data_IF_374616439699
#
_entry.id   IF_374616439699
#
_cell.length_a   1.000
_cell.length_b   1.000
_cell.length_c   1.000
_cell.angle_alpha   90.00
_cell.angle_beta   90.00
_cell.angle_gamma   90.00
#
_symmetry.space_group_name_H-M   'P 1'
#
loop_
_entity.id
_entity.type
_entity.pdbx_description
1 polymer ?
#
# COMPACT_ATOMS: atom_id res chain seq x y z
N UNK A 1 2.76 -32.16 22.80
CA UNK A 1 3.23 -32.54 21.65
C UNK A 1 2.76 -33.35 20.81
N UNK A 2 3.03 -33.05 19.52
CA UNK A 2 2.59 -34.06 18.61
C UNK A 2 3.60 -34.32 17.51
N UNK A 3 3.66 -35.40 17.03
CA UNK A 3 4.84 -35.70 16.68
C UNK A 3 4.88 -35.31 15.16
N UNK A 4 4.70 -34.71 14.94
CA UNK A 4 5.46 -33.88 14.09
C UNK A 4 6.36 -32.87 14.30
N UNK A 5 6.04 -32.09 15.41
CA UNK A 5 6.76 -31.48 16.49
C UNK A 5 8.23 -32.00 17.20
N UNK A 6 7.78 -33.00 17.43
CA UNK A 6 9.11 -33.75 17.86
C UNK A 6 9.70 -33.98 16.64
N UNK A 7 9.26 -34.67 15.48
CA UNK A 7 10.51 -34.55 14.12
C UNK A 7 11.03 -33.48 14.02
N UNK A 8 11.28 -32.03 14.19
CA UNK A 8 11.78 -30.91 14.35
C UNK A 8 12.92 -30.86 14.85
N UNK A 9 12.02 -31.55 15.98
CA UNK A 9 13.11 -31.19 17.64
C UNK A 9 14.24 -32.34 17.67
N UNK A 10 13.90 -33.56 17.22
CA UNK A 10 14.74 -35.28 17.48
C UNK A 10 16.30 -34.20 17.08
N UNK A 11 16.92 -34.16 16.09
CA UNK A 11 17.86 -33.82 15.62
C UNK A 11 19.01 -32.71 16.38
N UNK A 12 18.17 -31.70 17.53
CA UNK A 12 18.77 -30.91 18.19
C UNK A 12 18.66 -31.41 19.94
N UNK A 13 17.41 -32.52 19.89
CA UNK A 13 17.21 -33.14 20.99
C UNK A 13 18.61 -34.55 20.65
N UNK A 14 18.57 -35.44 19.98
CA UNK A 14 19.72 -36.14 19.82
C UNK A 14 21.06 -36.08 19.65
N UNK A 15 21.37 -34.36 19.12
CA UNK A 15 22.72 -33.67 19.62
C UNK A 15 22.90 -33.22 21.32
N UNK A 16 21.92 -33.11 21.76
CA UNK A 16 21.79 -32.64 23.14
C UNK A 16 21.82 -30.55 23.22
N UNK A 17 21.61 -29.93 22.28
CA UNK A 17 20.94 -28.69 21.95
C UNK A 17 19.82 -27.99 22.69
N UNK A 18 19.14 -28.92 22.56
CA UNK A 18 17.58 -28.62 23.04
C UNK A 18 17.42 -28.05 24.49
N UNK A 19 16.74 -26.15 24.77
CA UNK A 19 16.68 -26.21 26.17
C UNK A 19 15.92 -27.46 27.38
N UNK A 20 16.13 -27.27 28.27
CA UNK A 20 15.53 -28.54 29.28
C UNK A 20 14.27 -28.62 29.35
N UNK A 21 13.46 -27.54 28.95
CA UNK A 21 12.32 -27.60 29.10
C UNK A 21 11.87 -28.05 27.53
N UNK A 22 12.80 -28.30 27.00
CA UNK A 22 11.91 -28.57 24.98
C UNK A 22 12.25 -30.51 25.12
N UNK A 23 13.25 -30.62 26.25
CA UNK A 23 14.00 -31.76 26.28
C UNK A 23 12.80 -32.83 26.81
N UNK A 24 12.33 -31.85 28.36
CA UNK A 24 11.33 -32.86 28.91
C UNK A 24 9.81 -33.23 28.39
N UNK A 25 9.64 -32.08 27.04
CA UNK A 25 8.43 -32.28 26.42
C UNK A 25 8.90 -33.51 25.25
N UNK A 26 10.11 -33.66 24.77
CA UNK A 26 10.56 -34.70 23.97
C UNK A 26 10.49 -36.25 24.56
N UNK A 27 10.96 -36.13 26.36
CA UNK A 27 11.13 -37.46 26.50
C UNK A 27 9.63 -37.51 26.95
N UNK A 28 8.91 -36.46 27.36
CA UNK A 28 7.36 -36.72 28.04
C UNK A 28 6.60 -37.78 26.50
N UNK A 29 6.35 -37.55 25.15
CA UNK A 29 6.01 -38.22 23.91
C UNK A 29 6.89 -39.05 23.43
N UNK A 30 8.23 -38.65 23.69
CA UNK A 30 8.96 -40.42 23.45
C UNK A 30 8.33 -41.63 24.57
N UNK A 31 8.66 -41.25 25.72
CA UNK A 31 7.45 -42.38 26.59
C UNK A 31 5.94 -42.44 26.27
N UNK A 32 5.45 -41.98 25.62
CA UNK A 32 3.93 -42.14 25.64
C UNK A 32 3.99 -42.62 23.89
N UNK A 33 4.93 -42.53 22.91
CA UNK A 33 4.88 -42.83 21.55
C UNK A 33 5.63 -44.00 21.07
N UNK A 34 5.66 -45.14 20.89
CA UNK A 34 6.67 -46.44 20.17
C UNK A 34 7.03 -45.94 19.02
N UNK A 35 6.43 -45.22 18.19
CA UNK A 35 6.71 -44.78 16.88
C UNK A 35 7.85 -44.21 16.86
N UNK A 36 7.53 -42.43 17.51
CA UNK A 36 8.60 -41.96 17.81
C UNK A 36 10.11 -42.43 18.40
N UNK A 37 9.45 -43.23 19.88
CA UNK A 37 10.54 -43.99 19.95
C UNK A 37 11.48 -45.11 19.44
N UNK A 38 11.04 -45.33 18.47
CA UNK A 38 11.79 -46.12 17.41
C UNK A 38 12.50 -45.18 16.41
N UNK A 39 11.73 -44.19 15.91
CA UNK A 39 12.71 -43.07 15.30
C UNK A 39 13.78 -42.69 16.32
N UNK A 40 13.64 -42.05 17.08
CA UNK A 40 14.83 -41.64 17.92
C UNK A 40 16.25 -42.79 17.85
N UNK A 41 15.64 -44.02 18.71
CA UNK A 41 16.63 -45.02 18.58
C UNK A 41 17.33 -45.44 16.83
N UNK A 42 16.44 -45.18 16.39
CA UNK A 42 17.22 -45.40 14.99
C UNK A 42 18.23 -44.54 14.17
N UNK A 43 17.68 -42.92 14.33
CA UNK A 43 18.60 -41.71 14.70
C UNK A 43 19.74 -41.79 15.25
N UNK A 44 19.79 -42.33 16.62
CA UNK A 44 20.67 -42.39 17.66
C UNK A 44 21.75 -43.56 16.61
N UNK A 45 21.34 -44.69 16.52
CA UNK A 45 21.97 -45.56 15.83
C UNK A 45 22.46 -45.62 15.02
N UNK A 46 22.10 -44.37 13.91
CA UNK A 46 22.65 -43.99 12.79
C UNK A 46 24.08 -42.81 12.98
N UNK A 47 23.67 -41.98 14.24
CA UNK A 47 24.51 -40.87 14.86
C UNK A 47 25.79 -41.58 14.67
N UNK A 48 25.75 -42.75 15.83
CA UNK A 48 26.66 -43.65 16.70
C UNK A 48 27.75 -44.09 14.97
N UNK A 49 27.09 -44.93 14.30
CA UNK A 49 27.65 -45.52 13.05
C UNK A 49 28.83 -44.63 12.09
N UNK A 50 28.01 -43.43 11.98
CA UNK A 50 28.91 -42.12 11.30
C UNK A 50 29.94 -41.98 12.18
N UNK A 51 29.84 -42.16 13.82
CA UNK A 51 30.93 -41.55 14.61
C UNK A 51 32.18 -42.97 14.34
N UNK A 52 31.44 -43.65 13.72
CA UNK A 52 32.88 -45.02 13.63
C UNK A 52 33.84 -44.74 12.49
N UNK A 53 33.42 -43.47 11.27
CA UNK A 53 34.17 -43.04 10.12
C UNK A 53 35.91 -42.51 10.61
N UNK A 54 36.50 -43.00 9.93
CA UNK A 54 38.01 -42.55 10.65
C UNK A 54 38.10 -41.22 10.04
N UNK A 55 38.62 -40.45 11.07
CA UNK A 55 38.66 -38.74 10.94
C UNK A 55 39.77 -38.50 9.60
N UNK A 56 39.52 -37.75 8.54
CA UNK A 56 40.15 -37.68 7.28
C UNK A 56 40.79 -36.16 7.69
N UNK A 57 41.79 -36.54 7.28
CA UNK A 57 42.60 -34.51 7.42
C UNK A 57 41.94 -33.90 6.22
N UNK A 58 41.42 -32.89 6.51
CA UNK A 58 40.92 -31.70 5.80
C UNK A 58 42.31 -31.45 4.86
N UNK A 59 42.39 -31.21 3.50
CA UNK A 59 42.75 -30.69 2.43
C UNK A 59 43.38 -29.39 2.75
N UNK A 60 44.72 -28.84 2.82
CA UNK A 60 44.83 -27.14 2.95
C UNK A 60 44.38 -26.08 2.88
N UNK A 61 43.68 -26.60 1.08
CA UNK A 61 43.01 -25.49 0.36
C UNK A 61 41.51 -25.34 0.80
N UNK A 62 41.20 -25.99 1.57
CA UNK A 62 39.52 -26.05 2.13
C UNK A 62 39.24 -25.15 2.37
N UNK A 63 39.70 -24.83 3.91
CA UNK A 63 39.55 -23.44 4.30
C UNK A 63 39.29 -22.08 3.22
N UNK A 64 40.76 -21.95 2.28
CA UNK A 64 40.54 -20.75 1.27
C UNK A 64 39.33 -20.99 0.71
N UNK A 65 38.78 -22.21 0.54
CA UNK A 65 38.26 -22.19 -0.88
C UNK A 65 36.85 -22.35 -0.41
N UNK A 66 36.70 -22.32 1.07
CA UNK A 66 35.18 -22.55 1.82
C UNK A 66 35.04 -20.68 1.81
N UNK A 67 36.23 -20.06 2.03
CA UNK A 67 36.01 -18.41 2.38
C UNK A 67 35.85 -17.62 1.55
N UNK A 68 36.70 -18.30 0.12
CA UNK A 68 36.14 -17.95 -1.73
C UNK A 68 35.11 -17.96 -1.84
N UNK A 69 34.15 -18.93 -1.71
CA UNK A 69 33.10 -19.59 -2.32
C UNK A 69 32.11 -19.51 -1.64
N UNK A 70 32.39 -19.11 -0.08
CA UNK A 70 30.70 -18.82 0.90
C UNK A 70 30.19 -17.86 0.92
N UNK A 71 29.32 -17.10 0.49
CA UNK A 71 28.61 -15.79 0.82
C UNK A 71 28.78 -15.36 2.06
N UNK A 72 29.14 -14.50 2.77
CA UNK A 72 28.95 -14.30 4.32
C UNK A 72 27.76 -14.95 4.60
N UNK A 73 28.44 -15.20 6.07
CA UNK A 73 26.89 -16.26 6.82
C UNK A 73 25.55 -15.01 7.52
N UNK A 74 25.67 -13.53 6.95
CA UNK A 74 24.62 -12.98 7.04
C UNK A 74 23.33 -13.03 6.18
N UNK A 75 23.15 -14.25 5.59
CA UNK A 75 22.28 -14.58 4.51
C UNK A 75 21.19 -15.74 5.04
N UNK A 76 22.00 -16.36 6.49
CA UNK A 76 21.38 -17.61 6.77
C UNK A 76 20.30 -16.94 8.10
N UNK A 77 18.97 -17.19 7.39
CA UNK A 77 17.72 -16.35 8.83
C UNK A 77 17.98 -18.03 10.07
N UNK A 78 18.91 -17.90 10.68
CA UNK A 78 19.41 -18.62 11.93
C UNK A 78 18.20 -17.47 12.84
N UNK A 79 17.91 -18.68 13.94
CA UNK A 79 16.67 -17.52 15.20
C UNK A 79 17.38 -17.09 15.87
N UNK A 80 18.42 -16.16 15.36
CA UNK A 80 18.76 -15.22 16.17
C UNK A 80 17.73 -14.08 16.59
N UNK A 81 17.40 -14.41 17.96
CA UNK A 81 16.87 -13.59 18.77
C UNK A 81 18.52 -12.43 19.13
N UNK A 82 18.69 -11.82 18.34
CA UNK A 82 19.45 -10.59 17.99
C UNK A 82 18.76 -9.44 17.81
N UNK A 83 18.67 -8.25 18.72
CA UNK A 83 18.09 -7.12 18.55
C UNK A 83 17.82 -6.50 17.09
N UNK A 84 17.58 -6.33 16.22
CA UNK A 84 17.37 -5.79 15.05
C UNK A 84 16.91 -4.54 15.44
N UNK A 85 17.93 -3.68 15.61
CA UNK A 85 17.94 -2.62 16.16
C UNK A 85 16.64 -1.82 15.21
N UNK A 86 15.41 -1.20 15.90
CA UNK A 86 14.54 -1.09 15.11
C UNK A 86 14.53 -0.43 14.16
N UNK A 87 15.72 0.77 14.00
CA UNK A 87 16.17 1.59 12.90
C UNK A 87 16.40 0.77 11.85
N UNK A 88 17.40 -0.26 11.95
CA UNK A 88 17.23 -1.07 10.63
C UNK A 88 16.34 -1.32 9.99
N UNK A 89 15.40 -1.68 10.22
CA UNK A 89 14.14 -2.20 10.07
C UNK A 89 13.28 -1.06 9.37
N UNK A 90 13.32 0.07 9.81
CA UNK A 90 12.79 1.15 9.41
C UNK A 90 13.29 1.36 8.36
N UNK A 91 14.45 1.48 7.71
CA UNK A 91 15.26 1.67 6.48
C UNK A 91 15.85 0.58 5.65
N UNK A 92 15.20 -0.87 6.30
CA UNK A 92 15.18 -1.51 5.38
C UNK A 92 14.17 -1.81 4.00
N UNK A 93 13.14 -1.33 3.95
CA UNK A 93 12.18 -1.32 3.01
C UNK A 93 12.93 -0.14 1.76
N UNK A 94 13.46 1.03 2.68
CA UNK A 94 13.51 2.73 1.84
C UNK A 94 15.27 2.13 1.12
N UNK A 95 15.83 1.14 1.14
CA UNK A 95 17.55 0.35 0.60
C UNK A 95 16.60 -0.52 -0.77
N UNK A 96 15.76 -0.75 -1.06
CA UNK A 96 15.34 -1.46 -1.98
C UNK A 96 15.18 -0.85 -3.22
N UNK A 97 15.94 -1.24 -4.24
CA UNK A 97 16.37 -0.44 -5.51
C UNK A 97 14.85 0.07 -5.93
N UNK A 98 13.74 -0.37 -5.78
CA UNK A 98 12.27 -0.40 -6.46
C UNK A 98 12.28 1.43 -6.29
N UNK A 99 12.45 1.56 -5.03
CA UNK A 99 11.88 2.76 -4.68
C UNK A 99 12.94 4.13 -4.99
N UNK A 100 14.29 4.04 -4.88
CA UNK A 100 14.98 4.70 -5.03
C UNK A 100 14.78 5.84 -6.12
N UNK A 101 14.29 5.10 -7.48
CA UNK A 101 13.87 5.80 -8.74
C UNK A 101 12.65 6.65 -8.15
N UNK A 102 11.81 6.40 -7.24
CA UNK A 102 10.63 7.44 -7.07
C UNK A 102 11.22 8.81 -6.24
N UNK A 103 12.14 8.49 -5.15
CA UNK A 103 12.54 9.32 -4.09
C UNK A 103 13.19 10.60 -5.26
N UNK A 104 13.94 9.96 -5.97
CA UNK A 104 14.69 10.70 -6.81
C UNK A 104 13.51 11.68 -7.87
N UNK A 105 12.53 11.51 -7.99
CA UNK A 105 11.53 12.26 -8.88
C UNK A 105 10.58 12.78 -8.16
N UNK A 106 10.56 12.79 -6.67
CA UNK A 106 9.81 13.34 -6.24
C UNK A 106 10.51 14.72 -5.40
N UNK A 107 12.17 14.24 -4.84
CA UNK A 107 12.86 15.13 -4.79
C UNK A 107 13.15 16.37 -6.36
N UNK A 108 13.45 15.39 -7.00
CA UNK A 108 13.57 16.31 -8.17
C UNK A 108 12.74 17.49 -8.78
N UNK A 109 11.72 16.67 -8.52
CA UNK A 109 10.05 17.66 -8.59
C UNK A 109 9.89 18.88 -7.77
N UNK A 110 10.02 18.44 -6.44
CA UNK A 110 9.84 19.46 -5.40
C UNK A 110 11.47 20.53 -5.56
N UNK A 111 12.26 20.12 -5.65
CA UNK A 111 13.09 20.96 -6.35
C UNK A 111 13.11 22.25 -7.63
N UNK A 112 12.38 21.72 -8.34
CA UNK A 112 12.03 22.15 -9.53
C UNK A 112 11.27 22.87 -9.22
N UNK A 113 10.23 23.09 -8.75
CA UNK A 113 8.94 23.74 -8.31
C UNK A 113 9.44 24.75 -7.16
N UNK A 114 10.37 24.34 -5.98
CA UNK A 114 11.14 25.84 -5.07
C UNK A 114 11.85 26.44 -6.21
N UNK A 115 12.40 26.20 -7.14
CA UNK A 115 13.60 27.17 -7.80
C UNK A 115 12.41 28.02 -9.22
N UNK A 116 11.12 27.46 -9.36
CA UNK A 116 10.00 28.04 -10.05
C UNK A 116 9.63 29.25 -9.25
N UNK A 117 9.30 28.75 -8.31
CA UNK A 117 8.19 29.78 -7.12
C UNK A 117 9.81 30.90 -6.89
N UNK A 118 10.50 31.02 -7.48
CA UNK A 118 11.41 32.15 -8.03
C UNK A 118 12.42 32.42 -6.20
N UNK A 119 12.44 30.95 -5.73
CA UNK A 119 13.46 31.56 -4.27
C UNK A 119 14.81 31.14 -5.00
N UNK A 120 15.36 32.40 -5.78
CA UNK A 120 16.69 32.17 -5.93
C UNK A 120 17.74 32.86 -5.19
N UNK A 121 18.29 32.07 -4.29
CA UNK A 121 19.50 32.70 -4.01
C UNK A 121 20.08 34.07 -3.13
N UNK A 122 18.71 33.92 -1.95
CA UNK A 122 19.59 35.34 -1.11
C UNK A 122 20.02 34.00 0.16
N UNK A 123 21.56 34.05 -0.06
CA UNK A 123 22.25 33.16 0.44
C UNK A 123 21.71 32.62 1.99
N UNK A 124 21.09 31.41 1.84
CA UNK A 124 20.49 31.18 3.18
C UNK A 124 21.64 30.18 4.19
N UNK A 125 21.73 32.21 5.04
CA UNK A 125 22.75 31.65 6.12
C UNK A 125 21.90 30.82 7.42
N UNK A 126 22.75 30.36 8.18
CA UNK A 126 22.30 29.31 8.98
C UNK A 126 21.45 30.18 10.23
N UNK A 127 21.57 31.62 9.76
CA UNK A 127 20.72 33.10 10.70
C UNK A 127 19.75 33.16 10.77
N UNK A 128 19.33 32.73 8.91
CA UNK A 128 17.73 32.77 8.88
C UNK A 128 16.63 31.80 9.10
N UNK A 129 17.26 30.57 10.12
CA UNK A 129 16.07 29.47 10.75
C UNK A 129 15.78 30.37 11.93
N UNK A 130 15.37 31.22 12.13
CA UNK A 130 14.40 32.47 12.56
C UNK A 130 13.32 32.13 12.40
N UNK A 131 12.01 31.06 12.76
CA UNK A 131 10.79 30.32 12.36
C UNK A 131 9.99 31.68 12.58
N UNK A 132 10.33 32.38 12.85
CA UNK A 132 8.91 33.91 13.08
C UNK A 132 9.12 34.65 11.86
N UNK A 133 10.13 34.65 10.80
CA UNK A 133 10.49 35.60 10.25
C UNK A 133 10.25 34.60 8.38
N UNK A 134 9.86 33.76 8.79
CA UNK A 134 9.36 32.64 7.92
C UNK A 134 8.28 32.75 7.32
N UNK A 135 7.35 32.85 9.19
CA UNK A 135 6.03 33.07 8.78
C UNK A 135 5.45 34.36 8.38
N UNK A 136 6.68 35.36 8.63
CA UNK A 136 6.25 36.77 8.17
C UNK A 136 5.99 36.56 6.80
N UNK A 137 7.10 36.39 5.94
CA UNK A 137 7.44 35.85 4.71
C UNK A 137 6.30 35.05 3.64
N UNK A 138 5.98 34.71 4.47
CA UNK A 138 4.54 33.51 3.98
C UNK A 138 3.77 34.50 4.01
N UNK A 139 2.98 34.91 4.83
CA UNK A 139 1.95 36.11 5.03
C UNK A 139 1.82 37.02 3.99
N UNK A 140 2.85 37.78 3.72
CA UNK A 140 2.94 38.91 2.77
C UNK A 140 2.98 38.28 1.26
N UNK A 141 3.23 37.04 1.23
CA UNK A 141 3.02 36.15 -0.08
C UNK A 141 1.71 35.62 0.00
N UNK A 142 1.12 34.98 0.63
CA UNK A 142 -0.29 34.32 0.39
C UNK A 142 -1.61 35.54 0.58
N UNK A 143 -1.21 36.89 1.18
CA UNK A 143 -1.97 37.99 0.90
C UNK A 143 -2.30 38.66 -0.30
N UNK A 144 -0.60 38.78 -1.37
CA UNK A 144 -0.78 38.80 -2.49
C UNK A 144 -1.25 37.76 -3.53
N UNK A 145 -1.47 36.77 -2.95
CA UNK A 145 -1.75 35.44 -4.03
C UNK A 145 -3.67 35.72 -3.93
N UNK A 146 -3.86 36.21 -2.74
CA UNK A 146 -5.73 36.11 -2.07
C UNK A 146 -6.03 37.16 -2.79
N UNK A 147 -5.63 39.00 -2.78
CA UNK A 147 -5.73 39.62 -3.59
C UNK A 147 -5.95 39.17 -5.34
N UNK A 148 -5.26 38.80 -6.01
CA UNK A 148 -4.96 38.01 -7.23
C UNK A 148 -6.42 37.62 -7.51
N UNK A 149 -6.44 36.10 -6.56
CA UNK A 149 -7.56 35.54 -7.15
C UNK A 149 -8.60 35.78 -6.79
N UNK A 150 -9.18 36.56 -5.38
CA UNK A 150 -10.28 37.79 -5.23
C UNK A 150 -10.66 38.23 -6.54
N UNK A 151 -9.67 38.95 -7.30
CA UNK A 151 -9.86 40.19 -8.27
C UNK A 151 -10.43 39.55 -9.51
N UNK A 152 -9.82 38.29 -9.81
CA UNK A 152 -10.12 37.18 -10.89
C UNK A 152 -11.66 37.43 -10.75
N UNK A 153 -12.51 36.54 -9.49
CA UNK A 153 -13.52 36.46 -9.66
C UNK A 153 -14.38 37.88 -9.32
N UNK A 154 -14.06 38.73 -9.12
CA UNK A 154 -14.94 39.86 -9.19
C UNK A 154 -14.59 40.27 -10.32
N UNK A 155 -14.02 40.29 -11.42
CA UNK A 155 -14.11 40.71 -12.69
C UNK A 155 -14.49 39.70 -13.74
N UNK A 156 -14.97 38.55 -12.84
CA UNK A 156 -15.61 36.96 -13.67
C UNK A 156 -17.14 37.80 -13.53
N UNK A 157 -17.51 38.78 -15.18
CA UNK A 157 -18.61 39.32 -15.52
C UNK A 157 -20.08 37.58 -15.48
N UNK A 158 -19.80 36.74 -15.07
CA UNK A 158 -20.44 35.06 -14.63
C UNK A 158 -21.60 35.96 -14.41
N UNK A 159 -22.07 36.27 -13.28
CA UNK A 159 -23.01 36.91 -12.31
C UNK A 159 -23.99 37.38 -13.34
N UNK A 160 -23.71 38.49 -14.11
CA UNK A 160 -24.38 39.01 -15.31
C UNK A 160 -25.03 38.39 -16.62
N UNK A 161 -23.98 36.95 -17.07
CA UNK A 161 -24.35 36.28 -17.76
C UNK A 161 -25.72 35.38 -17.27
N UNK A 162 -25.45 34.61 -16.02
CA UNK A 162 -26.59 34.28 -15.43
C UNK A 162 -27.61 35.17 -15.19
N UNK A 163 -27.62 36.13 -14.62
CA UNK A 163 -29.29 36.51 -14.52
C UNK A 163 -29.67 37.08 -16.08
N UNK A 164 -29.05 37.11 -16.99
CA UNK A 164 -29.58 37.53 -18.40
C UNK A 164 -30.30 36.03 -18.72
N UNK A 165 -29.50 34.53 -18.64
CA UNK A 165 -30.27 33.46 -18.94
C UNK A 165 -31.13 33.58 -18.41
N UNK A 166 -31.25 33.69 -17.03
CA UNK A 166 -32.84 33.51 -16.41
C UNK A 166 -34.01 34.94 -16.88
N UNK A 167 -33.50 35.83 -16.95
CA UNK A 167 -34.76 36.60 -17.69
C UNK A 167 -35.20 35.79 -18.63
N UNK A 168 -34.70 35.43 -19.64
CA UNK A 168 -34.96 34.85 -21.20
C UNK A 168 -35.90 34.13 -20.94
N UNK A 169 -34.94 33.07 -19.82
CA UNK A 169 -36.23 31.42 -19.69
C UNK A 169 -37.55 31.84 -18.86
N UNK A 170 -37.63 32.73 -17.84
CA UNK A 170 -38.94 33.28 -17.39
C UNK A 170 -39.86 34.28 -18.32
N UNK A 171 -39.57 34.75 -19.37
CA UNK A 171 -39.93 35.59 -20.57
C UNK A 171 -40.46 34.67 -21.29
N UNK A 172 -39.59 33.66 -21.84
CA UNK A 172 -40.57 32.45 -22.26
C UNK A 172 -41.52 31.84 -21.47
N UNK A 173 -41.49 31.20 -20.66
CA UNK A 173 -42.45 30.66 -19.77
C UNK A 173 -43.66 31.26 -19.25
N UNK A 174 -43.43 33.06 -19.63
CA UNK A 174 -44.94 33.74 -19.27
C UNK A 174 -45.76 33.64 -20.82
N UNK A 175 -44.51 33.70 -21.84
CA UNK A 175 -45.06 34.06 -23.18
C UNK A 175 -45.62 32.36 -23.66
N UNK A 176 -45.35 31.36 -23.27
CA UNK A 176 -46.05 29.78 -23.53
C UNK A 176 -47.22 29.57 -22.31
N UNK A 177 -47.35 30.26 -21.19
CA UNK A 177 -48.54 30.40 -20.10
C UNK A 177 -49.92 31.26 -20.97
N UNK A 178 -49.06 32.51 -21.60
CA UNK A 178 -50.50 33.56 -22.44
C UNK A 178 -50.57 32.71 -23.77
N UNK A 179 -50.05 31.92 -24.18
CA UNK A 179 -50.59 31.08 -25.44
C UNK A 179 -51.94 30.08 -25.29
N UNK A 180 -53.03 31.07 -25.81
CA UNK A 180 -53.90 30.03 -25.22
C UNK A 180 -54.08 28.59 -26.22
N UNK A 181 -54.07 27.89 -25.30
CA UNK A 181 -54.40 26.26 -25.96
C UNK A 181 -55.41 26.21 -26.44
N UNK A 182 -54.73 25.88 -27.94
CA UNK A 182 -55.87 25.67 -29.21
C UNK A 182 -56.02 23.96 -28.78
N UNK A 183 -57.03 23.93 -28.29
CA UNK A 183 -57.92 22.53 -28.07
C UNK A 183 -58.14 22.22 -30.09
N UNK A 184 -57.77 20.73 -30.19
CA UNK A 184 -58.15 20.31 -31.53
C UNK A 184 -59.93 20.11 -31.77
N UNK A 185 -60.14 20.38 -32.83
CA UNK A 185 -60.98 20.12 -32.93
C UNK A 185 -61.38 19.47 -33.76
N UNK A 186 -61.91 17.81 -33.78
CA UNK A 186 -62.31 17.03 -34.07
C UNK A 186 -63.53 17.11 -35.20
N UNK A 187 -63.72 16.66 -36.07
CA UNK A 187 -64.56 16.90 -37.02
C UNK A 187 -65.82 15.66 -37.09
N UNK A 188 -66.67 16.52 -37.66
CA UNK A 188 -68.41 16.44 -37.91
C UNK A 188 -69.09 15.45 -37.69
N UNK A 189 -69.88 15.18 -37.29
CA UNK A 189 -71.31 13.60 -37.06
C UNK A 189 -72.00 14.02 -38.70
N UNK A 190 -71.33 13.42 -39.71
CA UNK A 190 -72.65 13.14 -40.63
C UNK A 190 -74.03 11.93 -39.94
N UNK A 191 -74.72 11.87 -39.66
CA UNK A 191 -75.84 11.21 -39.99
C UNK A 191 -76.19 10.61 -41.17
N UNK A 192 -76.70 9.34 -41.50
CA UNK A 192 -77.88 9.17 -41.74
C UNK A 192 -77.79 7.03 -41.74
N UNK A 193 -78.34 7.06 -41.21
CA UNK A 193 -79.36 5.34 -40.87
C UNK A 193 -78.64 3.82 -41.56
N UNK A 194 -78.52 3.53 -40.31
CA UNK A 194 -78.62 1.61 -40.37
C UNK A 194 -80.23 1.36 -41.26
N UNK A 195 -79.82 0.39 -41.79
CA UNK A 195 -80.64 -1.54 -41.44
C UNK A 195 -79.95 -2.71 -41.23
N UNK A 196 -79.63 -3.10 -39.83
CA UNK A 196 -80.44 -4.63 -39.50
C UNK A 196 -80.50 -4.94 -38.44
N UNK A 197 -81.67 -4.63 -37.66
CA UNK A 197 -82.04 -5.68 -36.66
C UNK A 197 -82.14 -7.17 -36.98
N UNK A 198 -82.11 -8.33 -35.62
CA UNK A 198 -82.22 -9.47 -35.62
C UNK A 198 -82.10 -10.57 -36.69
N UNK A 199 -81.83 -11.91 -36.13
CA UNK A 199 -82.38 -13.00 -35.13
C UNK A 199 -81.20 -13.63 -34.93
N UNK A 200 -80.92 -14.46 -33.72
CA UNK A 200 -81.32 -15.90 -33.41
C UNK A 200 -80.15 -17.15 -34.68
N UNK A 201 -79.61 -17.92 -33.65
CA UNK A 201 -79.33 -18.72 -33.39
C UNK A 201 -77.82 -19.60 -34.01
#
# INVERSE_FOLDING_TARGET
MNCAELDFLLCDYVDGTLSPADAARVEAHLAACAACAGLERDVRAAVRFVALADRVEPPPALITRILYHTPPAEARPGPAHRERTWWQRLFEPVLQPRFAMGMAMTILSFSMVLKFAGVQERAVSAADLDPARIWASIDSRAHRAYDRVMKYYENLRLVYSIQDRLREWSAEEEDQRSRPRLEPMEPERTGDAAPAERESR
#
